data_IF_130754502726
#
_entry.id   IF_130754502726
#
_cell.length_a   1.000
_cell.length_b   1.000
_cell.length_c   1.000
_cell.angle_alpha   90.00
_cell.angle_beta   90.00
_cell.angle_gamma   90.00
#
_symmetry.space_group_name_H-M   'P 1'
#
loop_
_entity.id
_entity.type
_entity.pdbx_description
1 polymer ?
#
# COMPACT_ATOMS: atom_id res chain seq x y z
N UNK A 1 -12.38 11.64 17.41
CA UNK A 1 -10.38 12.11 17.75
C UNK A 1 -10.74 13.00 16.34
N UNK A 2 -9.26 13.98 16.51
CA UNK A 2 -8.78 14.49 15.11
C UNK A 2 -7.64 13.61 14.80
N UNK A 3 -7.70 13.16 13.04
CA UNK A 3 -7.38 12.72 12.60
C UNK A 3 -7.10 13.53 11.20
N UNK A 4 -5.24 13.59 10.91
CA UNK A 4 -4.63 14.21 10.35
C UNK A 4 -4.34 12.96 8.48
N UNK A 5 -4.36 13.19 7.64
CA UNK A 5 -4.29 12.14 6.72
C UNK A 5 -3.28 12.98 5.68
N UNK A 6 -2.33 12.30 5.74
CA UNK A 6 -1.21 13.20 5.15
C UNK A 6 -1.25 12.32 3.49
N UNK A 7 -2.03 12.94 2.19
CA UNK A 7 -1.42 12.21 0.98
C UNK A 7 -3.49 11.99 0.80
N UNK A 8 -3.59 12.79 -0.21
CA UNK A 8 -5.30 13.20 -1.08
C UNK A 8 -5.18 12.70 -2.33
N UNK A 9 -4.27 11.28 -2.49
CA UNK A 9 -4.70 10.10 -3.31
C UNK A 9 -6.03 9.25 -3.55
N UNK A 10 -6.52 8.33 -4.23
CA UNK A 10 -7.84 7.88 -3.94
C UNK A 10 -8.18 6.84 -2.90
N UNK A 11 -6.79 6.26 -2.09
CA UNK A 11 -7.01 6.11 -0.96
C UNK A 11 -6.83 6.36 0.35
N UNK A 12 -6.20 7.72 0.35
CA UNK A 12 -6.55 8.75 1.74
C UNK A 12 -7.75 9.40 1.19
N UNK A 13 -9.05 9.73 0.04
CA UNK A 13 -9.91 10.42 0.45
C UNK A 13 -10.66 9.26 0.49
N UNK A 14 -10.52 8.42 0.18
CA UNK A 14 -11.49 7.14 0.71
C UNK A 14 -11.68 6.72 2.10
N UNK A 15 -10.43 6.92 2.77
CA UNK A 15 -10.08 6.64 4.38
C UNK A 15 -10.49 8.09 5.18
N UNK A 16 -10.37 8.99 4.39
CA UNK A 16 -11.18 10.27 5.17
C UNK A 16 -12.28 10.18 4.98
N UNK A 17 -13.01 10.36 4.16
CA UNK A 17 -14.51 9.94 3.90
C UNK A 17 -14.89 8.58 4.81
N UNK A 18 -14.84 7.55 5.18
CA UNK A 18 -14.74 6.55 6.10
C UNK A 18 -14.80 7.09 7.79
N UNK A 19 -13.73 7.69 8.25
CA UNK A 19 -13.15 7.73 9.16
C UNK A 19 -14.26 9.08 9.96
N UNK A 20 -14.26 10.13 8.62
CA UNK A 20 -15.53 11.28 8.83
C UNK A 20 -17.07 10.22 9.24
N UNK A 21 -17.33 9.60 8.74
CA UNK A 21 -18.56 8.95 8.98
C UNK A 21 -18.75 7.92 10.36
N UNK A 22 -17.44 7.61 10.63
CA UNK A 22 -16.88 7.03 12.29
C UNK A 22 -17.32 8.14 13.36
N UNK A 23 -17.48 9.76 13.08
CA UNK A 23 -17.65 10.48 14.09
C UNK A 23 -16.23 11.12 14.36
N UNK A 24 -15.24 11.34 13.30
CA UNK A 24 -13.96 11.88 13.66
C UNK A 24 -13.72 13.19 12.69
N UNK A 25 -13.20 13.93 13.16
CA UNK A 25 -13.11 15.32 13.00
C UNK A 25 -11.81 14.98 11.83
N UNK A 26 -11.65 15.45 10.49
CA UNK A 26 -10.62 15.39 9.48
C UNK A 26 -10.05 16.32 9.04
N UNK A 27 -8.51 16.31 8.62
CA UNK A 27 -7.57 16.96 8.18
C UNK A 27 -7.00 16.42 7.50
N UNK A 28 -7.33 16.76 6.28
CA UNK A 28 -6.80 15.90 4.89
C UNK A 28 -5.21 17.03 4.17
N UNK A 29 -4.26 16.84 4.39
CA UNK A 29 -2.65 17.43 3.52
C UNK A 29 -2.57 16.79 2.42
N UNK A 30 -2.72 17.56 1.08
CA UNK A 30 -2.40 17.52 0.27
C UNK A 30 -0.77 17.70 -0.83
N UNK A 31 -0.38 17.51 -1.45
CA UNK A 31 0.99 18.40 -1.75
C UNK A 31 0.70 19.26 -3.42
N UNK A 32 0.12 18.33 -3.82
CA UNK A 32 -0.28 19.11 -5.26
C UNK A 32 -0.98 20.08 -5.14
N UNK A 33 -0.79 21.78 -5.70
CA UNK A 33 -1.79 22.68 -5.26
C UNK A 33 -3.00 22.87 -6.22
N UNK A 34 -2.90 21.87 -7.30
CA UNK A 34 -3.90 21.75 -8.38
C UNK A 34 -4.98 20.90 -7.84
N UNK A 35 -4.65 20.12 -7.18
CA UNK A 35 -5.75 18.75 -6.44
C UNK A 35 -6.15 19.84 -4.73
N UNK A 36 -4.89 20.09 -4.57
CA UNK A 36 -5.68 20.74 -3.37
C UNK A 36 -6.89 21.94 -3.77
N UNK A 37 -6.18 22.67 -4.58
CA UNK A 37 -7.44 23.36 -4.92
C UNK A 37 -8.83 23.17 -5.23
N UNK A 38 -8.86 21.79 -6.07
CA UNK A 38 -9.98 21.01 -6.12
C UNK A 38 -10.91 20.53 -5.44
N UNK A 39 -9.86 20.02 -4.39
CA UNK A 39 -10.81 19.75 -3.13
C UNK A 39 -11.42 20.51 -2.12
N UNK A 40 -10.65 21.93 -2.21
CA UNK A 40 -11.67 23.04 -1.77
C UNK A 40 -12.52 23.75 -1.73
N UNK A 41 -12.88 23.42 -3.41
CA UNK A 41 -13.92 23.88 -4.22
C UNK A 41 -14.99 23.25 -4.32
N UNK A 42 -14.45 21.71 -4.18
CA UNK A 42 -15.98 20.49 -5.11
C UNK A 42 -16.10 19.74 -4.15
N UNK A 43 -15.28 19.78 -3.25
CA UNK A 43 -14.95 17.97 -2.11
C UNK A 43 -15.01 16.93 -3.31
N UNK A 44 -14.44 17.00 -4.06
CA UNK A 44 -14.06 15.52 -5.12
C UNK A 44 -12.62 15.68 -5.64
N UNK A 45 -12.36 14.51 -6.07
CA UNK A 45 -11.44 14.86 -7.60
C UNK A 45 -11.44 13.36 -8.31
N UNK A 46 -12.65 13.26 -8.97
CA UNK A 46 -13.26 12.16 -10.28
C UNK A 46 -11.54 11.44 -10.30
N UNK A 47 -10.48 12.20 -10.78
CA UNK A 47 -9.66 11.59 -11.16
C UNK A 47 -8.88 10.10 -10.48
N UNK A 48 -9.06 10.54 -9.47
CA UNK A 48 -8.31 9.48 -8.36
C UNK A 48 -9.48 8.83 -7.41
N UNK A 49 -10.71 9.38 -7.64
CA UNK A 49 -11.58 8.48 -7.17
C UNK A 49 -13.27 9.26 -7.40
N UNK A 50 -13.28 8.95 -8.60
CA UNK A 50 -14.42 8.64 -9.78
C UNK A 50 -16.11 8.55 -8.87
N UNK A 51 -16.88 9.31 -8.64
CA UNK A 51 -18.37 9.46 -8.43
C UNK A 51 -18.46 9.65 -7.09
N UNK A 52 -16.96 10.18 -5.91
CA UNK A 52 -17.44 10.45 -4.91
C UNK A 52 -17.20 12.18 -4.68
N UNK A 53 -18.00 12.23 -3.74
CA UNK A 53 -18.17 14.23 -3.32
C UNK A 53 -17.93 13.80 -1.59
N UNK A 54 -16.56 14.33 -1.09
CA UNK A 54 -17.04 14.20 0.53
C UNK A 54 -17.28 15.17 1.22
N UNK A 55 -17.84 14.73 2.56
CA UNK A 55 -18.62 15.74 3.01
C UNK A 55 -17.61 17.30 3.10
N UNK A 56 -18.65 17.89 3.50
CA UNK A 56 -18.23 19.29 3.61
C UNK A 56 -17.21 20.06 4.95
N UNK A 57 -17.64 19.19 5.77
CA UNK A 57 -16.67 19.43 7.15
C UNK A 57 -15.08 18.63 7.21
N UNK A 58 -15.10 17.88 6.27
CA UNK A 58 -13.67 17.51 5.98
C UNK A 58 -12.48 18.98 5.73
N UNK A 59 -11.94 19.50 6.48
CA UNK A 59 -11.07 20.00 5.70
C UNK A 59 -9.59 19.49 5.13
N UNK A 60 -8.87 20.71 3.56
CA UNK A 60 -8.07 20.32 3.21
C UNK A 60 -7.04 21.41 3.36
N UNK A 61 -5.48 20.70 3.71
CA UNK A 61 -4.79 21.69 3.39
C UNK A 61 -3.50 21.47 2.69
N UNK A 62 -2.34 22.25 2.74
CA UNK A 62 -1.02 21.99 2.26
C UNK A 62 -0.13 22.50 2.52
N UNK A 63 -0.37 22.88 3.89
CA UNK A 63 0.49 23.18 5.02
C UNK A 63 1.01 23.08 6.23
N UNK A 64 2.34 22.13 6.60
CA UNK A 64 2.37 21.52 7.71
C UNK A 64 2.19 22.25 9.06
N UNK A 65 2.25 23.42 9.09
CA UNK A 65 1.85 23.84 10.14
C UNK A 65 -0.01 23.85 10.29
N UNK A 66 -0.70 23.86 9.47
CA UNK A 66 -2.22 23.54 9.42
C UNK A 66 -2.12 22.32 10.64
N UNK A 67 -1.27 21.27 9.70
CA UNK A 67 -1.61 19.84 10.56
C UNK A 67 -1.28 20.02 11.96
N UNK A 68 -0.05 20.74 12.54
CA UNK A 68 0.66 21.07 13.97
C UNK A 68 -0.66 21.99 14.49
N UNK A 69 -1.30 22.96 13.95
CA UNK A 69 -2.49 23.79 14.94
C UNK A 69 -3.51 22.54 14.89
N UNK A 70 -3.81 21.91 14.04
CA UNK A 70 -4.99 21.10 14.06
C UNK A 70 -4.90 20.08 15.27
N UNK A 71 -3.66 19.72 16.07
CA UNK A 71 -3.33 18.67 17.07
C UNK A 71 -3.86 17.31 16.63
N UNK A 72 -3.35 16.46 16.14
CA UNK A 72 -4.03 15.41 15.87
C UNK A 72 -3.91 14.43 16.19
N UNK A 73 -4.70 13.43 16.96
CA UNK A 73 -4.68 12.40 17.95
C UNK A 73 -3.98 10.97 16.92
N UNK A 74 -4.57 11.33 15.32
CA UNK A 74 -3.64 10.10 14.89
C UNK A 74 -3.18 10.48 13.58
N UNK A 75 -2.03 10.51 12.84
CA UNK A 75 -1.12 10.41 11.69
C UNK A 75 -1.64 9.71 10.84
N UNK A 76 -2.37 9.36 9.87
CA UNK A 76 -2.15 8.42 8.57
C UNK A 76 -1.43 9.21 6.99
N UNK A 77 -0.49 7.96 6.92
CA UNK A 77 0.53 8.13 5.91
C UNK A 77 -0.38 7.47 4.52
N UNK A 78 -1.04 8.31 3.76
CA UNK A 78 -1.65 7.54 2.69
C UNK A 78 -0.74 8.07 1.54
N UNK A 79 0.39 8.46 1.10
CA UNK A 79 1.36 8.58 0.07
C UNK A 79 1.97 7.32 0.28
N UNK A 80 2.60 7.29 -1.29
CA UNK A 80 3.28 6.20 -1.77
C UNK A 80 4.42 6.04 -1.35
N UNK A 81 4.83 4.88 -1.13
CA UNK A 81 6.16 4.53 -0.33
C UNK A 81 7.83 5.02 -0.63
N UNK A 82 7.77 5.12 -1.52
CA UNK A 82 9.09 6.22 -2.41
C UNK A 82 9.33 7.50 -1.93
N UNK A 83 7.88 7.87 -1.97
CA UNK A 83 8.16 9.37 -1.22
C UNK A 83 7.42 9.57 0.19
N UNK A 84 7.32 8.88 1.24
CA UNK A 84 6.92 8.48 2.62
C UNK A 84 8.65 9.51 3.37
N UNK A 85 9.65 9.08 3.18
CA UNK A 85 10.90 9.62 3.87
C UNK A 85 11.15 11.05 3.34
N UNK A 86 10.91 11.11 2.13
CA UNK A 86 11.21 12.83 1.76
C UNK A 86 9.82 13.82 2.16
N UNK A 87 8.69 13.19 2.23
CA UNK A 87 7.62 14.16 3.13
C UNK A 87 7.83 14.42 3.92
N UNK A 88 7.92 13.69 4.70
CA UNK A 88 8.60 13.47 6.32
C UNK A 88 9.56 14.29 6.78
N UNK A 89 10.44 14.23 6.06
CA UNK A 89 11.25 15.05 6.24
C UNK A 89 11.62 16.56 5.83
N UNK A 90 10.43 17.24 4.82
CA UNK A 90 10.41 18.42 4.58
C UNK A 90 9.07 18.95 5.49
N UNK A 91 8.78 18.19 6.79
CA UNK A 91 7.99 19.05 7.50
C UNK A 91 9.46 19.75 8.13
N UNK A 92 8.62 21.17 8.63
CA UNK A 92 9.77 22.10 8.99
C UNK A 92 10.18 21.65 10.24
N UNK A 93 11.48 22.17 10.81
CA UNK A 93 12.07 21.34 12.04
C UNK A 93 11.12 21.64 13.66
N UNK A 94 10.70 22.88 13.38
CA UNK A 94 9.98 23.82 14.39
C UNK A 94 8.59 22.82 14.88
N UNK A 95 7.58 22.36 13.72
CA UNK A 95 6.60 21.45 13.16
C UNK A 95 7.02 19.76 13.72
N UNK A 96 7.84 19.69 13.55
CA UNK A 96 8.21 17.96 13.68
C UNK A 96 7.92 18.13 15.44
N UNK A 97 8.97 18.54 16.10
CA UNK A 97 8.90 18.26 17.44
C UNK A 97 7.31 18.30 18.24
N UNK A 98 6.91 19.28 17.87
CA UNK A 98 5.18 18.82 18.22
C UNK A 98 4.45 18.18 17.63
N UNK A 99 4.40 17.91 16.56
CA UNK A 99 3.67 16.94 15.66
C UNK A 99 3.63 15.30 15.65
N UNK A 100 5.39 15.26 16.53
CA UNK A 100 5.33 13.96 17.07
C UNK A 100 5.41 13.56 18.50
N UNK A 101 4.53 14.56 19.04
CA UNK A 101 4.38 14.54 20.41
C UNK A 101 3.58 13.36 21.45
N UNK A 102 4.45 12.39 21.76
CA UNK A 102 4.19 11.05 22.55
C UNK A 102 2.71 11.28 23.42
N UNK A 103 2.60 12.62 24.20
CA UNK A 103 1.52 12.92 25.31
C UNK A 103 0.47 13.41 24.54
N UNK A 104 0.65 13.93 22.54
CA UNK A 104 -1.10 14.22 22.05
C UNK A 104 -0.77 13.02 21.16
N UNK A 105 0.08 12.20 20.43
CA UNK A 105 -0.27 11.70 19.27
C UNK A 105 -0.43 10.31 20.38
N UNK A 106 -1.35 9.86 19.78
CA UNK A 106 -2.35 8.67 19.87
C UNK A 106 -1.94 7.12 18.92
N UNK A 107 -1.50 7.57 17.63
CA UNK A 107 -1.16 6.66 16.86
C UNK A 107 -0.35 7.26 15.12
N UNK A 108 0.40 6.51 14.77
CA UNK A 108 0.50 6.85 13.30
C UNK A 108 0.21 5.27 12.37
N UNK A 109 -0.68 5.62 11.48
CA UNK A 109 -1.01 4.56 10.58
C UNK A 109 -0.59 4.48 9.30
N UNK A 110 0.71 3.56 9.01
CA UNK A 110 0.54 3.34 7.40
C UNK A 110 -0.43 3.10 6.89
N UNK A 111 -0.70 3.43 5.76
CA UNK A 111 -1.28 2.40 4.89
C UNK A 111 -0.73 2.21 3.51
N UNK A 112 -0.04 2.89 3.24
CA UNK A 112 0.94 2.22 1.89
C UNK A 112 1.47 0.85 1.61
N UNK A 113 1.42 0.50 0.53
CA UNK A 113 1.93 -1.01 -0.15
C UNK A 113 3.09 -1.22 -0.64
N UNK A 114 4.33 -1.02 -0.23
CA UNK A 114 5.59 -0.80 -0.97
C UNK A 114 6.93 -0.88 -0.05
N UNK A 115 8.18 -1.49 -0.74
CA UNK A 115 9.80 -0.99 0.12
C UNK A 115 10.59 0.02 -0.26
N UNK A 116 10.75 0.52 0.09
CA UNK A 116 11.71 1.70 -0.41
C UNK A 116 12.33 1.16 -1.24
N UNK A 117 13.34 1.99 -2.67
CA UNK A 117 14.06 1.14 -3.17
C UNK A 117 15.53 1.07 -2.84
N UNK A 118 16.34 1.92 -2.16
CA UNK A 118 17.45 2.72 -2.04
C UNK A 118 17.72 1.77 -0.25
N UNK A 119 16.78 1.49 0.48
CA UNK A 119 17.45 1.30 1.35
C UNK A 119 17.04 -0.30 1.78
N UNK A 120 16.01 -0.77 0.82
CA UNK A 120 15.41 -2.33 1.06
C UNK A 120 13.97 -2.29 2.71
N UNK A 121 13.93 -0.90 2.90
CA UNK A 121 13.31 -0.86 4.25
C UNK A 121 11.34 -0.76 3.71
N UNK A 122 10.83 -1.62 4.66
CA UNK A 122 9.42 -1.30 4.74
C UNK A 122 9.27 -0.02 5.25
N UNK A 123 7.98 0.32 5.38
CA UNK A 123 7.40 1.75 5.63
C UNK A 123 7.86 1.60 7.00
N UNK A 124 7.23 0.62 8.34
CA UNK A 124 7.56 1.11 9.64
C UNK A 124 8.91 1.04 9.84
N UNK A 125 10.08 0.02 8.94
CA UNK A 125 11.37 0.62 9.53
C UNK A 125 11.84 1.92 8.56
N UNK A 126 11.31 2.36 7.91
CA UNK A 126 11.52 4.16 7.27
C UNK A 126 11.14 5.23 8.72
N UNK A 127 9.93 4.82 9.26
CA UNK A 127 9.34 5.71 10.18
C UNK A 127 10.04 5.56 11.17
N UNK A 128 10.91 4.51 11.44
CA UNK A 128 11.56 4.33 12.77
C UNK A 128 12.92 4.50 12.68
N UNK A 129 13.58 5.05 11.43
CA UNK A 129 14.69 5.96 11.07
C UNK A 129 14.25 7.46 11.35
N UNK A 130 13.28 8.11 10.66
CA UNK A 130 13.13 9.57 10.96
C UNK A 130 12.55 9.81 11.60
N UNK A 131 11.78 9.20 12.40
CA UNK A 131 10.65 9.61 13.70
C UNK A 131 11.83 9.53 15.39
N UNK A 132 11.06 10.12 16.44
CA UNK A 132 11.83 10.03 17.73
C UNK A 132 11.12 8.44 17.61
N UNK A 133 12.30 8.57 18.97
CA UNK A 133 12.17 6.84 19.29
C UNK A 133 10.52 6.83 19.98
N UNK A 134 10.42 7.31 20.97
CA UNK A 134 9.54 7.38 21.99
C UNK A 134 7.94 7.20 21.69
N UNK A 135 7.73 7.22 19.79
CA UNK A 135 6.60 7.22 18.67
C UNK A 135 6.67 5.72 18.29
N UNK A 136 7.65 5.16 18.03
CA UNK A 136 7.94 4.24 17.31
C UNK A 136 6.71 2.90 17.71
N UNK A 137 6.44 2.68 19.31
CA UNK A 137 5.03 2.01 19.65
C UNK A 137 4.06 2.23 19.23
N UNK A 138 3.81 3.77 18.59
CA UNK A 138 2.27 4.03 18.15
C UNK A 138 2.57 3.78 16.47
N UNK A 139 3.47 3.24 15.69
CA UNK A 139 3.68 2.80 14.86
C UNK A 139 3.22 1.61 14.29
N UNK A 140 1.90 1.79 13.62
CA UNK A 140 0.89 0.49 13.09
C UNK A 140 1.13 0.81 11.29
N UNK A 141 0.63 -0.26 10.85
CA UNK A 141 -0.05 -0.25 9.17
C UNK A 141 -1.45 -1.29 9.36
N UNK A 142 -1.56 -0.58 7.96
CA UNK A 142 -3.33 -1.03 7.78
C UNK A 142 -3.46 -1.55 6.25
N UNK A 143 -3.93 -2.89 6.05
CA UNK A 143 -3.34 -3.18 5.17
C UNK A 143 -4.49 -4.52 4.61
N UNK A 144 -4.56 -5.19 3.73
CA UNK A 144 -5.54 -5.86 3.28
C UNK A 144 -6.63 -5.54 2.08
N UNK A 145 -7.49 -6.32 1.56
CA UNK A 145 -8.38 -6.48 0.39
C UNK A 145 -8.84 -4.81 0.77
N UNK A 146 -8.70 -4.20 -0.09
CA UNK A 146 -8.84 -2.55 0.14
C UNK A 146 -9.12 -1.20 -1.14
N UNK A 147 -9.66 -1.69 -2.34
CA UNK A 147 -10.01 -1.05 -3.30
C UNK A 147 -10.87 0.48 -3.03
N UNK A 148 -10.03 1.57 -3.35
CA UNK A 148 -10.27 2.56 -2.58
C UNK A 148 -11.88 3.10 -3.24
N UNK A 149 -12.04 2.74 -4.54
CA UNK A 149 -13.44 3.14 -5.17
C UNK A 149 -14.69 2.34 -4.45
N UNK A 150 -13.95 0.63 -3.72
CA UNK A 150 -15.22 -0.25 -3.68
C UNK A 150 -15.39 0.28 -1.56
N UNK A 151 -14.36 1.09 -1.33
CA UNK A 151 -14.62 1.37 0.51
C UNK A 151 -15.24 2.84 0.00
N UNK A 152 -15.03 3.78 -0.61
CA UNK A 152 -15.96 5.29 -1.01
C UNK A 152 -17.63 4.99 -0.98
N UNK A 153 -17.65 3.80 -1.62
CA UNK A 153 -19.08 3.34 -1.96
C UNK A 153 -19.64 2.20 -1.01
N UNK A 154 -19.21 2.16 0.55
CA UNK A 154 -19.59 1.48 1.66
C UNK A 154 -19.75 -0.20 1.01
N UNK A 155 -19.04 -0.41 -0.06
CA UNK A 155 -18.99 -1.86 0.00
C UNK A 155 -17.96 -3.01 0.93
N UNK A 156 -18.60 -4.14 1.46
CA UNK A 156 -18.06 -4.66 2.80
C UNK A 156 -16.92 -5.14 2.78
N UNK A 157 -15.90 -4.43 3.40
CA UNK A 157 -14.39 -4.48 3.05
C UNK A 157 -14.07 -5.02 4.50
N UNK A 158 -13.14 -5.65 4.19
CA UNK A 158 -12.64 -6.53 5.37
C UNK A 158 -10.89 -6.32 5.18
N UNK A 159 -9.75 -5.51 6.71
CA UNK A 159 -8.83 -5.46 6.72
C UNK A 159 -7.77 -5.85 7.78
N UNK A 160 -6.50 -5.45 7.85
CA UNK A 160 -6.12 -5.65 9.01
C UNK A 160 -5.31 -4.30 9.38
N UNK A 161 -5.10 -4.46 10.79
CA UNK A 161 -4.39 -3.25 11.07
C UNK A 161 -3.21 -4.16 12.53
N UNK A 162 -1.95 -3.69 12.17
CA UNK A 162 -1.04 -4.44 12.32
C UNK A 162 -0.41 -3.57 12.96
N UNK A 163 0.48 -3.73 14.71
CA UNK A 163 1.66 -3.11 15.93
C UNK A 163 2.00 -3.84 16.55
N UNK A 164 2.76 -3.23 17.21
CA UNK A 164 3.43 -3.93 18.99
C UNK A 164 2.23 -3.63 19.93
N UNK A 165 1.66 -3.23 19.95
CA UNK A 165 0.93 -2.79 21.57
C UNK A 165 -0.32 -2.93 20.67
N UNK A 166 -0.99 -3.92 21.64
CA UNK A 166 -2.13 -4.66 21.51
C UNK A 166 -3.75 -3.74 21.96
N UNK A 167 -3.20 -3.09 22.91
CA UNK A 167 -3.71 -2.01 23.58
C UNK A 167 -4.32 -1.04 22.45
N UNK A 168 -3.42 -0.38 21.86
CA UNK A 168 -3.46 0.90 20.62
C UNK A 168 -4.04 -0.30 19.54
N UNK A 169 -3.75 -1.10 19.23
CA UNK A 169 -4.42 -1.95 18.24
C UNK A 169 -6.11 -1.93 18.41
N UNK A 170 -6.27 -2.65 19.60
CA UNK A 170 -7.69 -2.54 19.95
C UNK A 170 -8.63 -1.35 19.97
N UNK A 171 -7.89 -0.27 19.97
CA UNK A 171 -8.58 1.00 19.85
C UNK A 171 -8.62 1.30 18.46
N UNK A 172 -7.90 1.27 17.49
CA UNK A 172 -7.51 1.36 16.18
C UNK A 172 -8.73 0.45 15.23
N UNK A 173 -8.82 -0.50 15.88
CA UNK A 173 -9.82 -1.47 15.20
C UNK A 173 -11.17 -0.92 15.81
N UNK A 174 -11.65 -0.35 16.61
CA UNK A 174 -12.68 0.41 17.03
C UNK A 174 -13.08 1.67 16.59
N UNK A 175 -12.08 2.08 15.85
CA UNK A 175 -11.72 3.46 15.43
C UNK A 175 -12.05 3.30 13.86
N UNK A 176 -11.83 2.77 13.43
CA UNK A 176 -11.67 2.20 11.97
C UNK A 176 -12.67 1.46 11.15
N UNK A 177 -13.38 0.46 12.70
CA UNK A 177 -14.60 -0.10 12.24
C UNK A 177 -15.90 0.41 12.18
N UNK A 178 -17.03 0.02 11.14
CA UNK A 178 -18.07 0.68 10.96
C UNK A 178 -19.01 -0.88 10.05
N UNK A 179 -20.07 -0.81 10.11
CA UNK A 179 -21.12 -1.58 9.54
C UNK A 179 -20.35 -2.24 7.91
N UNK A 180 -19.59 -1.20 7.36
CA UNK A 180 -19.21 -1.67 5.75
C UNK A 180 -17.92 -1.84 5.99
N UNK A 181 -17.13 -1.55 6.78
CA UNK A 181 -15.49 -1.86 7.07
C UNK A 181 -15.10 -2.24 8.27
N UNK A 182 -14.49 -3.76 8.40
CA UNK A 182 -14.36 -4.95 9.52
C UNK A 182 -12.62 -4.61 9.36
N UNK A 183 -12.25 -4.53 10.49
CA UNK A 183 -11.01 -4.59 10.85
C UNK A 183 -10.29 -5.38 12.03
N UNK A 184 -9.37 -6.22 11.42
CA UNK A 184 -8.67 -7.88 12.10
C UNK A 184 -7.56 -6.80 12.67
N UNK A 185 -7.00 -7.51 13.88
CA UNK A 185 -5.95 -7.32 14.55
C UNK A 185 -4.88 -8.36 13.84
N UNK A 186 -3.30 -7.72 14.36
CA UNK A 186 -2.51 -8.74 13.90
C UNK A 186 -1.15 -7.94 14.54
N UNK A 187 -0.64 -8.50 15.45
CA UNK A 187 0.95 -8.71 16.08
C UNK A 187 2.03 -8.68 15.39
N UNK A 188 2.02 -8.85 13.97
CA UNK A 188 2.99 -8.88 12.71
C UNK A 188 3.45 -7.98 12.16
N UNK A 189 3.37 -6.62 12.37
CA UNK A 189 3.90 -5.92 11.26
C UNK A 189 4.46 -6.05 10.57
N UNK A 190 5.56 -6.70 10.59
CA UNK A 190 6.54 -6.75 9.45
C UNK A 190 5.48 -7.92 8.51
N UNK A 191 5.25 -8.74 8.53
CA UNK A 191 4.25 -10.01 8.14
C UNK A 191 3.15 -9.25 7.14
N UNK A 192 2.46 -7.84 7.95
CA UNK A 192 1.32 -7.37 6.86
C UNK A 192 1.91 -6.39 5.84
N UNK A 193 3.27 -5.76 6.53
CA UNK A 193 3.61 -5.20 5.78
C UNK A 193 4.22 -5.82 4.00
N UNK A 194 5.25 -6.50 4.66
CA UNK A 194 5.67 -7.49 3.45
C UNK A 194 4.61 -8.28 2.40
N UNK A 195 3.26 -8.65 3.10
CA UNK A 195 2.40 -9.41 2.57
C UNK A 195 1.49 -7.85 1.64
N UNK A 196 1.24 -6.93 1.98
CA UNK A 196 1.18 -5.92 1.11
C UNK A 196 1.64 -5.81 0.07
N UNK A 197 3.31 -5.32 0.23
CA UNK A 197 3.98 -4.98 -0.33
C UNK A 197 4.35 -5.82 -1.78
N UNK A 198 4.62 -7.10 -1.16
CA UNK A 198 5.30 -8.07 -1.95
C UNK A 198 3.79 -8.85 -3.31
N UNK A 199 2.84 -8.60 -2.67
CA UNK A 199 1.49 -9.37 -3.47
C UNK A 199 1.20 -7.92 -4.82
N UNK A 200 2.00 -6.86 -4.77
CA UNK A 200 2.13 -5.61 -5.98
C UNK A 200 2.68 -6.45 -7.22
N UNK A 201 3.73 -7.26 -6.97
CA UNK A 201 4.95 -8.03 -7.69
C UNK A 201 4.22 -8.74 -8.55
N UNK A 202 3.20 -9.78 -7.89
CA UNK A 202 2.49 -10.86 -8.61
C UNK A 202 1.27 -10.58 -9.20
N UNK A 203 0.75 -9.32 -8.99
CA UNK A 203 -0.53 -8.45 -9.42
C UNK A 203 0.11 -8.10 -11.03
N UNK A 204 1.16 -7.58 -10.98
CA UNK A 204 1.88 -7.10 -12.25
C UNK A 204 2.17 -8.22 -12.95
N UNK A 205 2.75 -9.61 -12.51
CA UNK A 205 2.72 -10.88 -13.08
C UNK A 205 1.34 -11.60 -13.71
N UNK A 206 0.07 -11.52 -12.82
CA UNK A 206 -1.18 -11.82 -13.20
C UNK A 206 -1.84 -10.73 -14.72
N UNK A 207 -1.64 -9.30 -14.52
CA UNK A 207 -1.79 -8.44 -15.72
C UNK A 207 -1.08 -9.18 -16.89
N UNK A 208 0.40 -9.47 -16.92
CA UNK A 208 0.56 -10.36 -18.01
C UNK A 208 0.00 -11.56 -18.61
N UNK A 209 0.17 -12.63 -18.00
CA UNK A 209 -0.58 -13.32 -18.08
C UNK A 209 -2.14 -13.25 -18.74
N UNK A 210 -2.64 -11.91 -18.54
CA UNK A 210 -4.09 -12.00 -19.12
C UNK A 210 -3.94 -10.70 -20.12
N UNK A 211 -3.00 -10.38 -20.17
CA UNK A 211 -2.95 -9.30 -21.26
C UNK A 211 -2.10 -10.12 -22.51
N UNK A 212 -1.55 -11.56 -22.14
CA UNK A 212 -1.32 -12.13 -23.33
C UNK A 212 -2.32 -13.81 -23.32
N UNK A 213 -3.44 -13.35 -22.77
CA UNK A 213 -4.82 -13.93 -22.62
C UNK A 213 -4.07 -15.63 -22.67
N UNK A 214 -3.84 -15.74 -21.58
CA UNK A 214 -3.74 -16.79 -20.86
C UNK A 214 -4.69 -17.09 -19.81
N UNK A 215 -5.38 -18.48 -19.57
CA UNK A 215 -6.45 -19.04 -18.84
C UNK A 215 -6.01 -18.72 -17.82
N UNK A 216 -7.42 -18.94 -16.39
CA UNK A 216 -7.61 -19.10 -15.30
C UNK A 216 -6.61 -20.34 -14.86
N UNK A 217 -6.21 -21.36 -15.33
CA UNK A 217 -5.27 -22.35 -15.24
C UNK A 217 -3.76 -21.70 -14.61
N UNK A 218 -3.30 -20.63 -15.65
CA UNK A 218 -2.22 -20.44 -15.12
C UNK A 218 -2.50 -18.73 -14.30
N UNK A 219 -3.36 -18.23 -14.26
CA UNK A 219 -3.74 -17.57 -12.79
C UNK A 219 -3.55 -18.05 -11.57
N UNK A 220 -4.45 -19.43 -11.76
CA UNK A 220 -4.26 -20.35 -10.16
C UNK A 220 -3.01 -20.65 -9.63
N UNK A 221 -2.17 -21.07 -10.64
CA UNK A 221 -0.76 -21.68 -10.54
C UNK A 221 0.01 -20.65 -10.12
N UNK A 222 0.04 -19.29 -10.45
CA UNK A 222 0.58 -17.73 -10.52
C UNK A 222 0.28 -17.36 -8.73
N UNK A 223 -0.79 -17.52 -8.53
CA UNK A 223 -1.66 -17.21 -7.22
C UNK A 223 -1.02 -18.08 -5.84
N UNK A 224 -0.88 -19.19 -6.35
CA UNK A 224 -0.66 -20.43 -5.46
C UNK A 224 1.17 -20.41 -5.51
N UNK A 225 1.70 -20.31 -6.28
CA UNK A 225 3.31 -19.82 -6.23
C UNK A 225 3.15 -18.86 -6.03
N UNK A 226 2.75 -17.72 -5.79
CA UNK A 226 3.25 -16.24 -5.81
C UNK A 226 3.19 -16.00 -4.46
N UNK A 227 2.11 -16.57 -3.72
CA UNK A 227 1.99 -16.65 -2.31
C UNK A 227 2.73 -17.07 -1.52
N UNK A 228 3.39 -18.59 -2.19
CA UNK A 228 4.94 -18.98 -1.54
C UNK A 228 6.24 -18.03 -1.60
N UNK A 229 6.29 -17.55 -2.84
CA UNK A 229 7.17 -16.51 -2.62
C UNK A 229 7.08 -15.27 -1.98
N UNK A 230 6.09 -14.87 -1.17
CA UNK A 230 5.33 -13.47 -0.39
C UNK A 230 6.16 -14.42 1.17
N UNK A 231 5.41 -15.63 1.50
CA UNK A 231 5.73 -15.59 2.36
C UNK A 231 7.09 -16.60 2.60
N UNK A 232 7.88 -17.06 1.85
CA UNK A 232 9.24 -17.43 2.13
C UNK A 232 10.39 -16.22 2.18
N UNK A 233 10.14 -14.97 1.19
CA UNK A 233 10.88 -13.76 1.40
C UNK A 233 10.68 -13.06 2.71
N UNK A 234 9.56 -13.26 3.20
CA UNK A 234 8.72 -12.14 4.57
C UNK A 234 9.02 -13.05 5.85
N UNK A 235 9.20 -14.34 5.81
CA UNK A 235 9.90 -15.30 6.68
C UNK A 235 11.20 -14.89 6.76
N UNK A 236 11.90 -15.05 5.87
CA UNK A 236 13.33 -14.50 5.66
C UNK A 236 13.12 -12.97 6.31
N UNK A 237 12.57 -12.50 6.26
CA UNK A 237 12.67 -10.89 6.99
C UNK A 237 11.94 -10.76 8.48
N UNK A 238 11.72 -11.51 8.96
CA UNK A 238 11.26 -11.82 10.26
C UNK A 238 9.38 -11.97 10.71
N UNK A 239 8.82 -11.92 9.56
CA UNK A 239 7.51 -12.47 9.48
C UNK A 239 7.34 -13.81 10.13
N UNK A 240 5.66 -13.94 10.88
CA UNK A 240 5.25 -15.33 10.67
C UNK A 240 4.78 -15.48 9.68
N UNK A 241 4.71 -16.77 9.41
CA UNK A 241 4.22 -17.60 8.44
C UNK A 241 2.99 -17.82 8.38
N UNK A 242 1.82 -17.79 9.09
CA UNK A 242 1.02 -17.58 8.84
C UNK A 242 0.28 -16.39 8.59
N UNK A 243 0.44 -15.22 8.72
CA UNK A 243 0.20 -13.66 8.48
C UNK A 243 0.24 -13.72 7.01
N UNK A 244 0.70 -14.36 6.20
CA UNK A 244 0.63 -14.67 4.91
C UNK A 244 -0.65 -15.45 4.22
N UNK A 245 -1.48 -15.96 4.83
CA UNK A 245 -2.58 -17.01 4.46
C UNK A 245 -3.95 -15.60 5.00
N UNK A 246 -3.46 -14.95 5.62
CA UNK A 246 -4.55 -13.83 6.07
C UNK A 246 -4.55 -12.42 5.13
N UNK A 247 -5.42 -11.99 5.65
CA UNK A 247 -6.06 -10.32 5.14
C UNK A 247 -4.77 -9.68 3.89
N UNK A 248 -4.05 -9.51 4.67
CA UNK A 248 -2.91 -8.90 4.06
C UNK A 248 -1.95 -9.65 2.99
N UNK A 249 -1.71 -11.05 2.93
CA UNK A 249 -1.25 -11.56 2.16
C UNK A 249 -2.36 -12.42 1.22
N UNK A 250 -2.83 -13.83 1.35
CA UNK A 250 -3.89 -14.18 0.46
C UNK A 250 -4.90 -12.89 -0.17
N UNK A 251 -5.81 -12.97 1.02
CA UNK A 251 -6.81 -11.66 0.52
C UNK A 251 -6.46 -10.45 -0.17
N UNK A 252 -5.62 -9.81 -0.19
CA UNK A 252 -5.06 -8.89 -0.50
C UNK A 252 -4.37 -8.91 -2.43
N UNK A 253 -3.54 -10.30 -2.33
CA UNK A 253 -3.32 -10.68 -3.16
C UNK A 253 -4.09 -10.75 -4.12
N UNK A 254 -4.93 -11.95 -3.78
CA UNK A 254 -6.08 -12.39 -4.67
C UNK A 254 -7.03 -11.21 -4.86
N UNK A 255 -7.53 -10.43 -4.30
CA UNK A 255 -8.10 -8.97 -4.86
C UNK A 255 -7.37 -8.44 -5.92
N UNK A 256 -5.81 -7.88 -5.38
CA UNK A 256 -5.01 -7.07 -6.27
C UNK A 256 -4.79 -7.89 -8.05
N UNK A 257 -4.72 -9.49 -7.63
CA UNK A 257 -4.24 -9.67 -9.24
C UNK A 257 -5.34 -9.92 -10.06
N UNK A 258 -6.97 -9.92 -9.73
CA UNK A 258 -7.83 -10.29 -10.54
C UNK A 258 -9.24 -9.15 -10.73
N UNK A 259 -8.61 -8.01 -10.00
CA UNK A 259 -9.74 -6.45 -10.12
C UNK A 259 -9.66 -5.64 -11.13
N UNK A 260 -10.07 -5.54 -11.98
CA UNK A 260 -10.08 -3.64 -12.86
C UNK A 260 -9.50 -2.60 -12.57
N UNK A 261 -10.15 -2.96 -10.88
CA UNK A 261 -9.32 -1.87 -9.97
C UNK A 261 -7.80 -1.53 -9.80
N UNK A 262 -7.25 -2.81 -9.75
CA UNK A 262 -5.75 -2.93 -9.62
C UNK A 262 -4.68 -2.05 -10.83
N UNK A 263 -4.27 -0.94 -10.38
CA UNK A 263 -2.71 -0.26 -10.82
C UNK A 263 -2.23 -1.21 -11.27
N UNK A 264 -1.68 -1.98 -10.41
CA UNK A 264 -0.82 -2.65 -11.13
C UNK A 264 -0.46 -4.48 -11.73
N UNK A 265 -1.76 -4.39 -11.51
CA UNK A 265 -2.83 -5.72 -12.83
C UNK A 265 -2.70 -5.07 -13.91
N UNK A 266 -3.34 -3.64 -14.18
CA UNK A 266 -3.33 -3.24 -15.41
C UNK A 266 -1.89 -2.22 -16.03
N UNK A 267 -0.68 -2.38 -15.34
CA UNK A 267 0.62 -2.00 -16.24
C UNK A 267 1.38 -3.32 -16.54
N UNK A 268 0.94 -4.76 -15.53
CA UNK A 268 1.15 -6.11 -16.37
C UNK A 268 0.54 -6.14 -17.58
N UNK A 269 -0.92 -5.74 -17.58
CA UNK A 269 -2.06 -6.27 -18.62
C UNK A 269 -1.26 -5.72 -19.78
N UNK A 270 -0.97 -4.28 -19.95
CA UNK A 270 -0.70 -3.41 -21.05
C UNK A 270 0.99 -4.23 -21.42
N UNK A 271 1.56 -4.48 -20.22
CA UNK A 271 3.13 -5.19 -21.10
C UNK A 271 2.88 -6.22 -22.03
N UNK A 272 1.62 -7.16 -20.76
CA UNK A 272 1.38 -7.95 -21.91
C UNK A 272 0.59 -8.35 -23.30
N UNK A 273 -0.07 -7.12 -23.87
CA UNK A 273 -0.62 -6.10 -24.96
C UNK A 273 1.16 -5.95 -26.06
N UNK A 274 2.14 -6.12 -24.92
CA UNK A 274 3.35 -5.26 -26.04
C UNK A 274 3.60 -4.21 -25.91
N UNK A 275 2.67 -3.51 -24.89
CA UNK A 275 3.78 -1.50 -24.72
C UNK A 275 4.90 -1.67 -23.90
N UNK A 276 5.57 -0.71 -23.73
CA UNK A 276 6.67 -1.06 -22.77
C UNK A 276 6.39 -0.23 -21.51
N UNK A 277 6.80 -0.60 -20.48
CA UNK A 277 6.80 0.04 -19.13
C UNK A 277 6.97 0.89 -18.91
N UNK A 278 8.13 1.73 -19.85
CA UNK A 278 7.85 3.26 -19.52
C UNK A 278 7.04 3.75 -20.32
N UNK A 279 6.21 3.81 -21.00
CA UNK A 279 5.25 4.41 -22.03
C UNK A 279 3.86 4.13 -21.05
N UNK A 280 3.63 2.62 -20.59
CA UNK A 280 2.43 2.78 -19.58
C UNK A 280 2.43 3.68 -17.99
N UNK A 281 3.75 3.51 -17.45
CA UNK A 281 3.29 4.63 -16.54
C UNK A 281 3.52 6.22 -16.94
N UNK A 282 4.08 6.32 -17.62
CA UNK A 282 3.70 7.68 -18.02
C UNK A 282 2.49 8.23 -18.37
N UNK A 283 1.62 7.32 -19.20
CA UNK A 283 0.38 7.40 -19.55
C UNK A 283 -0.71 7.19 -18.34
N UNK A 284 -0.10 6.80 -17.00
CA UNK A 284 -0.96 6.02 -15.89
C UNK A 284 -1.31 8.56 -14.84
N UNK A 285 -2.39 8.67 -14.41
CA UNK A 285 -2.81 9.64 -13.61
C UNK A 285 -2.22 8.97 -12.04
N UNK A 286 -1.87 7.61 -11.60
CA UNK A 286 -2.24 7.40 -10.38
C UNK A 286 -0.38 6.61 -10.78
N UNK A 287 -0.19 6.16 -9.51
CA UNK A 287 1.39 5.30 -9.01
C UNK A 287 1.10 4.31 -9.06
N UNK A 288 1.29 3.36 -9.70
CA UNK A 288 1.32 1.74 -9.87
C UNK A 288 2.88 1.78 -8.86
N UNK A 289 2.75 1.21 -7.82
CA UNK A 289 3.87 1.10 -6.38
C UNK A 289 4.51 -0.09 -6.59
N UNK A 290 3.33 -0.92 -7.49
CA UNK A 290 4.49 -2.29 -7.43
C UNK A 290 6.05 -2.11 -8.71
N UNK A 291 5.61 -1.41 -9.29
CA UNK A 291 6.70 -1.22 -10.28
C UNK A 291 8.09 -0.82 -9.50
N UNK A 292 8.37 -0.02 -8.70
CA UNK A 292 9.38 0.04 -7.97
C UNK A 292 9.43 -0.93 -6.78
N UNK A 293 8.37 -1.13 -6.08
CA UNK A 293 8.22 -2.76 -5.17
C UNK A 293 8.97 -3.96 -6.09
N UNK A 294 8.82 -3.98 -7.03
CA UNK A 294 9.12 -5.08 -7.72
C UNK A 294 10.87 -5.25 -7.79
N UNK A 295 11.83 -3.83 -8.00
CA UNK A 295 12.92 -3.86 -7.92
C UNK A 295 13.41 -3.86 -6.74
N UNK A 296 12.78 -2.99 -5.33
CA UNK A 296 13.26 -3.16 -4.06
C UNK A 296 12.87 -4.85 -3.97
N UNK A 297 11.81 -5.97 -4.13
CA UNK A 297 11.74 -7.19 -4.12
C UNK A 297 13.15 -8.25 -4.13
N UNK A 298 12.93 -7.72 -5.89
CA UNK A 298 14.24 -8.69 -6.20
C UNK A 298 15.73 -8.21 -5.74
N UNK A 299 16.01 -7.32 -5.19
CA UNK A 299 17.34 -6.81 -4.33
C UNK A 299 17.06 -6.94 -2.96
N UNK A 300 16.39 -7.30 -2.38
CA UNK A 300 15.78 -7.63 -1.05
C UNK A 300 16.23 -8.97 -0.87
N UNK A 301 15.76 -9.73 -2.02
CA UNK A 301 15.71 -11.21 -2.23
C UNK A 301 16.94 -11.53 -2.41
N UNK A 302 17.57 -11.06 -3.19
CA UNK A 302 19.00 -11.07 -3.79
C UNK A 302 19.86 -11.16 -2.24
N UNK A 303 19.90 -10.05 -1.40
CA UNK A 303 20.23 -9.93 -0.51
C UNK A 303 20.05 -11.18 0.81
N UNK A 304 18.97 -11.19 0.76
CA UNK A 304 18.38 -12.30 1.80
C UNK A 304 19.19 -14.35 0.69
N UNK A 305 18.97 -13.83 0.18
CA UNK A 305 19.68 -15.30 -0.67
C UNK A 305 17.98 -15.81 -0.48
N UNK A 306 17.29 -15.66 -0.86
CA UNK A 306 16.00 -16.10 -1.01
C UNK A 306 15.27 -16.40 -2.38
N UNK A 307 14.88 -17.59 -3.01
CA UNK A 307 14.36 -18.07 -4.38
C UNK A 307 13.28 -17.44 -4.55
N UNK A 308 13.35 -16.48 -5.50
CA UNK A 308 11.60 -16.03 -5.91
C UNK A 308 12.11 -15.63 -7.67
N UNK A 309 11.33 -16.82 -8.17
CA UNK A 309 11.66 -16.73 -9.79
C UNK A 309 10.13 -16.39 -10.15
N UNK A 310 9.17 -16.02 -9.84
CA UNK A 310 8.20 -15.29 -10.56
C UNK A 310 8.98 -13.61 -10.31
N UNK A 311 8.83 -13.67 -9.03
CA UNK A 311 9.79 -11.89 -8.67
C UNK A 311 10.68 -11.31 -10.04
N UNK A 312 11.71 -12.58 -10.43
CA UNK A 312 12.84 -12.38 -11.01
C UNK A 312 12.27 -12.46 -12.34
N UNK A 313 11.28 -13.11 -12.90
CA UNK A 313 10.91 -12.96 -14.34
C UNK A 313 10.08 -11.25 -14.33
N UNK A 314 9.23 -11.01 -13.22
CA UNK A 314 8.89 -9.95 -13.45
C UNK A 314 10.02 -8.89 -13.56
N UNK A 315 10.71 -8.79 -12.85
CA UNK A 315 12.20 -7.33 -12.35
C UNK A 315 12.38 -7.57 -14.36
N UNK A 316 12.91 -8.66 -14.31
CA UNK A 316 13.50 -8.91 -16.46
C UNK A 316 12.67 -8.47 -17.52
N UNK A 317 11.50 -8.59 -17.31
CA UNK A 317 10.59 -8.01 -18.19
C UNK A 317 10.09 -6.42 -18.08
N UNK A 318 10.47 -5.96 -16.61
CA UNK A 318 10.17 -4.70 -16.54
C UNK A 318 11.11 -3.87 -17.19
N UNK A 319 12.31 -4.39 -16.49
CA UNK A 319 13.61 -3.64 -16.00
C UNK A 319 14.88 -4.34 -17.01
N UNK A 320 14.62 -5.12 -18.18
CA UNK A 320 15.60 -5.99 -18.58
C UNK A 320 15.01 -6.22 -20.50
N UNK A 321 13.90 -5.37 -20.73
CA UNK A 321 12.86 -5.74 -22.00
C UNK A 321 12.91 -7.19 -22.31
N UNK A 322 12.71 -8.26 -21.30
CA UNK A 322 12.64 -9.62 -21.23
C UNK A 322 11.36 -9.79 -21.92
N UNK A 323 10.85 -10.27 -22.70
CA UNK A 323 10.05 -11.07 -23.36
C UNK A 323 9.06 -11.81 -22.37
N UNK A 324 7.40 -11.64 -22.54
CA UNK A 324 6.68 -12.02 -21.48
C UNK A 324 6.58 -13.42 -21.70
N UNK A 325 6.70 -13.56 -23.26
CA UNK A 325 6.01 -15.34 -22.84
C UNK A 325 7.32 -15.94 -23.32
N UNK A 326 8.59 -15.62 -22.83
CA UNK A 326 9.93 -16.43 -22.78
C UNK A 326 9.89 -16.41 -21.52
N UNK A 327 9.37 -15.21 -20.26
CA UNK A 327 10.02 -15.52 -19.03
C UNK A 327 8.53 -16.41 -18.82
N UNK A 328 7.48 -16.79 -19.35
CA UNK A 328 6.82 -17.95 -18.78
C UNK A 328 7.03 -19.35 -18.88
N UNK A 329 7.40 -19.11 -20.38
CA UNK A 329 8.71 -20.48 -20.96
C UNK A 329 9.08 -20.91 -19.93
N UNK A 330 10.25 -20.12 -19.45
CA UNK A 330 11.39 -20.50 -18.08
C UNK A 330 10.83 -20.66 -16.82
N UNK A 331 9.53 -20.29 -16.52
CA UNK A 331 9.09 -20.43 -15.25
C UNK A 331 8.70 -21.78 -15.39
N UNK A 332 8.30 -22.64 -16.52
CA UNK A 332 7.33 -23.96 -16.91
C UNK A 332 8.45 -24.80 -17.32
N UNK A 333 9.67 -24.19 -17.86
CA UNK A 333 11.04 -25.51 -18.05
C UNK A 333 11.64 -25.50 -16.72
N UNK A 334 11.50 -25.42 -15.42
CA UNK A 334 12.41 -25.59 -14.09
C UNK A 334 12.29 -26.64 -14.15
N UNK A 335 13.55 -27.00 -13.52
CA UNK A 335 13.58 -28.16 -12.63
C UNK A 335 12.36 -28.68 -11.91
N UNK A 336 11.67 -30.25 -12.03
CA UNK A 336 10.71 -30.49 -11.91
C UNK A 336 10.93 -30.53 -9.93
N UNK A 337 10.16 -30.03 -9.39
CA UNK A 337 10.08 -29.84 -8.03
C UNK A 337 8.80 -31.03 -7.06
N UNK A 338 8.95 -31.70 -6.02
CA UNK A 338 8.19 -31.90 -5.00
C UNK A 338 7.13 -30.40 -4.74
N UNK A 339 5.78 -30.75 -4.42
CA UNK A 339 5.13 -29.45 -4.15
C UNK A 339 5.27 -29.07 -3.21
#
# INVERSE_FOLDING_TARGET
MKIAIIGGGGWGLALAKLLFENNNEILLWEYNPDFLDKLRKTHSNPLLLPDIILPLEISFTGDFFDLLHFHPEIIILAIPTQYIRSTLQSIPEEAQKDLWNPEQLFAIVNVAKGIEEHTLLTVSEILKQILPSEVHKMICTLSGPSHAEEVARQVPTSVVIAGSDSELLQKLQLIFSNSYFRVYRNSDLIGVEMGGAVKNVIAIAAGIIAGLDYGDNTIGALLTRGLVEIQRLGVACGARSETFLGLSGLGDLVTTATSKHSRNRYVGFQIGQGRKMQDVVQSMAMIAEGVATTRSVYNLATQKNVEMPITEQVYQVLFQDKDPRQAILELMTRDLKEE
#
